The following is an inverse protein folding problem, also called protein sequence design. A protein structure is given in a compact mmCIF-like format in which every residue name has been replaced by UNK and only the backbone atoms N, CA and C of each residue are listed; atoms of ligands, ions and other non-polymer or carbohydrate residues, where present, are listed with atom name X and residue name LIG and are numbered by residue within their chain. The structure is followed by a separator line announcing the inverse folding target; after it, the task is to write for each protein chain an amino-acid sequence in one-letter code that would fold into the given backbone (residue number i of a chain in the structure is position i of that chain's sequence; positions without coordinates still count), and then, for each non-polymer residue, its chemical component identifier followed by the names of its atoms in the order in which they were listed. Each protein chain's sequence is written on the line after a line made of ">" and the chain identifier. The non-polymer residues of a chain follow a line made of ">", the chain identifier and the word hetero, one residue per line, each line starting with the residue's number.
data_IF_468237949294
#
_entry.id   IF_468237949294
#
_cell.length_a   1.000
_cell.length_b   1.000
_cell.length_c   1.000
_cell.angle_alpha   90.00
_cell.angle_beta   90.00
_cell.angle_gamma   90.00
#
_symmetry.space_group_name_H-M   'P 1'
#
loop_
_entity.id
_entity.type
_entity.pdbx_description
1 polymer ?
#
# COMPACT_ATOMS: atom_id res chain seq x y z
N UNK A 1 3.52 -12.80 25.56
CA UNK A 1 3.11 -11.95 24.08
C UNK A 1 4.43 -11.57 22.97
N UNK A 2 3.93 -11.77 22.13
CA UNK A 2 5.38 -11.07 20.87
C UNK A 2 5.39 -9.60 21.15
N UNK A 3 5.95 -8.86 21.57
CA UNK A 3 5.89 -7.40 21.47
C UNK A 3 6.97 -6.72 20.31
N UNK A 4 6.59 -6.28 19.38
CA UNK A 4 7.33 -5.80 18.53
C UNK A 4 7.97 -3.88 18.80
N UNK A 5 9.16 -3.75 18.29
CA UNK A 5 9.44 -2.37 18.49
C UNK A 5 9.03 -1.19 17.65
N UNK A 6 7.84 -1.57 16.56
CA UNK A 6 7.53 -1.54 15.68
C UNK A 6 6.33 -1.45 15.25
N UNK A 7 5.39 0.09 14.59
CA UNK A 7 4.07 -0.38 14.12
C UNK A 7 4.12 -1.07 12.63
N UNK A 8 3.55 -1.79 12.88
CA UNK A 8 3.49 -2.54 11.96
C UNK A 8 2.16 -2.33 10.65
N UNK A 9 1.56 -1.49 9.23
CA UNK A 9 0.87 -1.37 8.71
C UNK A 9 0.62 -2.34 7.29
N UNK A 10 -0.48 -3.26 7.54
CA UNK A 10 -0.49 -3.99 6.77
C UNK A 10 -1.58 -3.33 5.27
N UNK A 11 -0.64 -3.48 3.73
CA UNK A 11 -1.43 -2.97 2.90
C UNK A 11 -1.56 -4.28 1.97
N UNK A 12 -2.72 -4.25 1.96
CA UNK A 12 -3.34 -5.19 0.95
C UNK A 12 -3.15 -4.85 -0.31
N UNK A 13 -2.93 -5.76 -1.70
CA UNK A 13 -3.37 -5.55 -3.20
C UNK A 13 -4.65 -5.37 -3.84
N UNK A 14 -4.75 -5.34 -5.14
CA UNK A 14 -6.13 -5.47 -5.48
C UNK A 14 -6.94 -6.47 -5.07
N UNK A 15 -8.32 -6.35 -4.24
CA UNK A 15 -8.90 -7.45 -4.45
C UNK A 15 -8.66 -7.85 -2.87
N UNK A 16 -7.65 -6.51 -1.95
CA UNK A 16 -7.81 -6.88 -0.56
C UNK A 16 -7.09 -8.29 -0.17
N UNK A 17 -6.53 -8.57 0.88
CA UNK A 17 -6.56 -9.72 1.93
C UNK A 17 -7.47 -9.89 2.14
N UNK A 18 -8.10 -11.64 1.61
CA UNK A 18 -9.21 -12.55 2.22
C UNK A 18 -9.05 -12.77 3.41
N UNK A 19 -9.75 -13.66 4.00
CA UNK A 19 -9.77 -14.24 5.55
C UNK A 19 -8.42 -15.34 5.62
N UNK A 20 -7.97 -15.79 4.59
CA UNK A 20 -7.16 -16.97 4.34
C UNK A 20 -5.66 -16.56 4.37
N UNK A 21 -5.45 -14.90 3.82
CA UNK A 21 -4.87 -14.71 3.26
C UNK A 21 -3.21 -14.88 4.47
N UNK A 22 -2.19 -14.61 4.32
CA UNK A 22 -1.24 -14.56 5.42
C UNK A 22 -1.38 -12.54 5.82
N UNK A 23 -1.57 -11.98 5.06
CA UNK A 23 -1.79 -10.07 5.73
C UNK A 23 -2.67 -10.41 6.80
N UNK A 24 -3.90 -11.30 6.46
CA UNK A 24 -5.06 -11.39 7.55
C UNK A 24 -4.64 -12.22 9.02
N UNK A 25 -4.17 -13.11 8.48
CA UNK A 25 -3.73 -13.97 9.27
C UNK A 25 -2.49 -13.19 10.32
N UNK A 26 -1.87 -12.70 9.54
CA UNK A 26 -1.02 -11.69 10.82
C UNK A 26 -1.87 -11.02 11.45
N UNK A 27 -2.19 -9.70 11.20
CA UNK A 27 -3.61 -8.83 11.56
C UNK A 27 -4.28 -9.75 12.86
N UNK A 28 -4.86 -10.65 12.33
CA UNK A 28 -5.44 -11.76 13.48
C UNK A 28 -4.51 -12.13 14.43
N UNK A 29 -3.04 -12.39 14.29
CA UNK A 29 -2.70 -12.92 15.43
C UNK A 29 -1.09 -12.20 16.01
N UNK A 30 -1.40 -10.86 15.55
CA UNK A 30 -0.30 -9.50 15.95
C UNK A 30 -1.37 -8.70 16.73
N UNK A 31 -1.23 -8.15 17.52
CA UNK A 31 -1.70 -6.98 17.65
C UNK A 31 -1.04 -5.64 17.46
N UNK A 32 0.02 -5.73 17.26
CA UNK A 32 0.84 -4.64 16.22
C UNK A 32 0.66 -4.58 15.34
N UNK A 33 0.04 -5.26 14.70
CA UNK A 33 -0.01 -4.93 12.84
C UNK A 33 -1.42 -4.37 12.70
N UNK A 34 -1.61 -3.33 12.11
CA UNK A 34 -2.52 -2.60 11.63
C UNK A 34 -2.93 -2.68 10.39
N UNK A 35 -4.28 -3.24 9.81
CA UNK A 35 -4.49 -3.19 7.99
C UNK A 35 -5.05 -0.95 7.64
N UNK A 36 -4.20 -1.13 6.46
CA UNK A 36 -4.30 0.41 6.05
C UNK A 36 -5.50 0.26 5.60
N UNK A 37 -6.78 0.66 5.67
CA UNK A 37 -8.14 0.43 4.46
C UNK A 37 -7.70 1.21 3.61
N UNK A 38 -7.82 0.85 2.57
CA UNK A 38 -7.47 1.93 1.00
C UNK A 38 -9.26 1.87 0.51
N UNK A 39 -9.36 2.67 -0.33
CA UNK A 39 -10.72 3.29 -1.18
C UNK A 39 -10.67 2.57 -1.93
N UNK A 40 -12.23 1.77 -1.92
CA UNK A 40 -12.24 0.79 -3.62
C UNK A 40 -10.66 -0.09 -4.03
N UNK A 41 -11.09 -1.21 -3.30
CA UNK A 41 -10.24 -2.31 -3.36
C UNK A 41 -10.21 -3.05 -4.70
N UNK A 42 -11.40 -3.12 -5.79
CA UNK A 42 -11.39 -3.70 -6.32
C UNK A 42 -10.84 -2.54 -7.56
N UNK A 43 -11.13 -1.47 -7.75
CA UNK A 43 -11.29 0.15 -8.83
C UNK A 43 -9.74 0.70 -7.86
N UNK A 44 -8.81 0.57 -7.63
CA UNK A 44 -8.01 1.11 -6.88
C UNK A 44 -7.34 2.35 -8.07
N UNK A 45 -7.65 3.81 -7.15
CA UNK A 45 -7.09 4.57 -7.48
C UNK A 45 -5.05 5.16 -7.29
N UNK A 46 -4.69 5.10 -7.89
CA UNK A 46 -3.39 5.95 -7.31
C UNK A 46 -3.26 6.88 -5.74
N UNK A 47 -3.94 7.96 -6.50
CA UNK A 47 -3.61 8.92 -5.38
C UNK A 47 -4.33 9.13 -4.57
N UNK A 48 -5.70 8.11 -4.41
CA UNK A 48 -6.28 8.17 -2.88
C UNK A 48 -5.52 6.90 -2.31
N UNK A 49 -4.80 5.95 -3.12
CA UNK A 49 -4.41 5.16 -1.99
C UNK A 49 -3.02 5.51 -1.50
N UNK A 50 -2.10 6.38 -2.22
CA UNK A 50 -0.94 6.86 -1.43
C UNK A 50 -1.26 7.64 -0.14
N UNK A 51 -2.66 8.76 -0.54
CA UNK A 51 -2.98 9.75 0.18
C UNK A 51 -3.63 9.28 1.28
N UNK A 52 -4.14 7.78 1.52
CA UNK A 52 -4.57 6.95 2.75
C UNK A 52 -3.47 6.63 3.63
N UNK A 53 -2.45 6.36 2.68
CA UNK A 53 -1.26 6.26 3.13
C UNK A 53 -0.71 6.92 4.49
N UNK A 54 -0.49 8.56 3.45
CA UNK A 54 0.21 9.67 4.48
C UNK A 54 -0.93 9.80 5.50
N UNK A 55 -2.35 9.98 5.56
CA UNK A 55 -3.13 10.38 6.33
C UNK A 55 -2.95 9.54 7.10
N UNK A 56 -2.82 7.87 7.38
CA UNK A 56 -2.55 7.09 8.41
C UNK A 56 -1.52 7.11 8.99
N UNK A 57 -0.08 7.38 8.50
CA UNK A 57 0.99 7.90 8.92
C UNK A 57 1.05 9.43 9.71
N UNK A 58 0.33 10.19 9.35
CA UNK A 58 0.51 11.68 9.74
C UNK A 58 1.26 12.29 11.33
N UNK A 59 0.68 11.46 11.96
CA UNK A 59 0.37 11.38 13.36
C UNK A 59 1.35 10.49 14.03
N UNK A 60 2.37 9.98 13.22
CA UNK A 60 3.13 8.69 13.73
C UNK A 60 4.70 9.18 14.22
N UNK A 61 5.34 8.51 14.83
CA UNK A 61 6.64 8.40 14.54
C UNK A 61 7.03 7.53 14.00
N UNK A 62 7.57 8.23 12.64
CA UNK A 62 7.89 7.31 11.48
C UNK A 62 9.32 6.47 11.37
N UNK A 63 9.61 6.75 12.76
CA UNK A 63 11.39 6.19 12.70
C UNK A 63 10.82 4.78 13.22
N UNK A 64 10.13 4.79 13.70
CA UNK A 64 8.79 3.12 14.10
C UNK A 64 8.42 2.76 13.41
N UNK A 65 7.62 3.04 12.19
CA UNK A 65 6.50 2.73 11.16
C UNK A 65 7.12 1.36 10.13
N UNK A 66 6.88 0.25 10.19
CA UNK A 66 7.16 -0.32 8.91
C UNK A 66 5.97 -0.78 8.07
N UNK A 67 5.66 -0.79 6.71
CA UNK A 67 4.96 -0.90 6.17
C UNK A 67 5.20 -2.58 5.50
N UNK A 68 4.15 -3.50 5.34
CA UNK A 68 4.34 -4.56 5.13
C UNK A 68 3.09 -4.80 3.66
N UNK A 69 4.09 -4.22 2.36
CA UNK A 69 2.78 -4.32 0.85
C UNK A 69 3.07 -5.60 0.43
N UNK A 70 2.16 -5.59 -0.42
CA UNK A 70 1.35 -7.19 -1.18
C UNK A 70 0.95 -6.88 -2.29
N UNK A 71 1.68 -7.42 -3.52
CA UNK A 71 0.80 -7.10 -5.22
C UNK A 71 1.35 -5.75 -5.23
N UNK A 72 0.20 -5.34 -5.64
CA UNK A 72 -0.54 -3.75 -5.93
C UNK A 72 0.49 -3.04 -4.72
N UNK A 73 0.26 -2.87 -4.04
CA UNK A 73 0.48 -2.43 -2.66
C UNK A 73 2.10 -2.10 -2.76
N UNK A 74 2.69 -2.82 -3.29
CA UNK A 74 4.41 -2.52 -3.03
C UNK A 74 4.37 -1.26 -4.08
N UNK A 75 3.85 -1.56 -5.38
CA UNK A 75 3.92 0.11 -5.97
C UNK A 75 3.26 1.02 -5.34
N UNK A 76 2.54 1.21 -4.75
CA UNK A 76 1.65 1.84 -3.82
C UNK A 76 2.73 2.43 -2.85
N UNK A 77 3.66 1.86 -2.11
CA UNK A 77 4.44 1.91 -1.29
C UNK A 77 5.59 2.92 -1.60
N UNK A 78 5.81 2.37 -2.81
CA UNK A 78 6.84 3.31 -3.66
C UNK A 78 6.43 4.34 -4.63
N UNK A 79 5.52 4.69 -5.06
CA UNK A 79 4.91 6.06 -5.23
C UNK A 79 4.63 6.85 -4.28
N UNK A 80 4.17 6.35 -3.27
CA UNK A 80 4.37 7.34 -1.82
C UNK A 80 4.98 7.84 -1.20
N UNK A 81 6.49 6.77 -1.42
CA UNK A 81 7.30 7.05 -0.54
C UNK A 81 8.39 8.57 -1.78
N UNK A 82 8.10 8.35 -2.81
CA UNK A 82 8.47 9.69 -3.81
C UNK A 82 7.71 10.85 -3.70
N UNK A 83 6.28 10.65 -3.43
CA UNK A 83 5.51 11.70 -3.34
C UNK A 83 5.81 12.33 -2.26
N UNK A 84 5.83 11.94 -1.27
CA UNK A 84 5.73 12.44 0.18
C UNK A 84 6.95 12.88 0.84
N UNK A 85 8.19 12.06 0.59
CA UNK A 85 9.83 11.74 0.84
C UNK A 85 9.72 11.76 2.72
N UNK A 86 8.73 11.01 3.57
CA UNK A 86 8.19 10.29 4.74
C UNK A 86 9.41 9.61 4.57
N UNK A 87 10.55 9.47 5.72
CA UNK A 87 11.32 8.86 6.29
C UNK A 87 10.84 7.74 7.24
N UNK A 88 10.52 6.42 6.74
CA UNK A 88 9.81 5.45 7.90
C UNK A 88 11.17 4.66 8.59
N UNK A 89 10.93 3.84 9.15
CA UNK A 89 12.16 2.62 9.68
C UNK A 89 12.02 1.92 8.35
N UNK A 90 11.16 1.18 7.72
CA UNK A 90 11.66 0.70 6.64
C UNK A 90 10.24 0.04 6.12
N UNK A 91 10.14 -0.78 4.90
CA UNK A 91 9.33 -1.59 4.33
C UNK A 91 9.56 -3.07 3.88
N UNK A 92 8.83 -3.76 3.80
CA UNK A 92 8.31 -5.26 3.52
C UNK A 92 7.84 -5.87 2.00
N UNK A 93 7.94 -5.81 1.02
CA UNK A 93 7.23 -5.63 -0.06
C UNK A 93 7.33 -7.37 -0.31
N UNK A 94 6.56 -7.88 -0.78
CA UNK A 94 6.22 -8.97 -1.41
C UNK A 94 5.13 -9.53 -2.25
N UNK A 95 5.62 -10.16 -3.46
CA UNK A 95 5.70 -10.25 -5.06
C UNK A 95 5.12 -9.07 -5.47
N UNK A 96 5.77 -7.90 -5.65
CA UNK A 96 5.40 -6.72 -6.14
C UNK A 96 4.67 -7.00 -7.69
N UNK A 97 4.08 -6.78 -7.90
CA UNK A 97 2.87 -6.29 -9.66
C UNK A 97 3.87 -5.52 -10.12
N UNK A 98 4.02 -6.30 -11.14
CA UNK A 98 4.31 -5.16 -12.48
C UNK A 98 3.13 -4.51 -13.37
N UNK A 99 2.95 -3.41 -12.75
CA UNK A 99 2.21 -2.59 -13.50
C UNK A 99 1.96 -1.50 -14.56
N UNK A 100 3.21 -2.08 -14.94
CA UNK A 100 3.92 -1.55 -16.72
C UNK A 100 3.29 -2.77 -17.71
N UNK A 101 3.35 -3.88 -16.84
CA UNK A 101 3.25 -5.04 -18.40
C UNK A 101 1.68 -4.85 -19.02
N UNK A 102 1.49 -4.99 -20.26
CA UNK A 102 0.71 -4.71 -21.19
C UNK A 102 -0.31 -5.58 -20.91
N UNK A 103 -0.47 -6.41 -20.04
CA UNK A 103 -1.43 -7.50 -19.81
C UNK A 103 -2.01 -7.30 -18.27
N UNK A 104 -1.14 -6.44 -17.34
CA UNK A 104 -1.83 -6.07 -16.36
C UNK A 104 -2.78 -4.84 -16.81
N UNK A 105 -3.97 -5.87 -17.44
CA UNK A 105 -5.77 -5.25 -17.10
C UNK A 105 -5.93 -5.32 -15.55
N UNK A 106 -6.39 -3.92 -14.56
CA UNK A 106 -7.09 -4.11 -13.73
C UNK A 106 -8.47 -4.44 -14.56
N UNK A 107 -8.83 -5.10 -14.51
CA UNK A 107 -10.52 -5.37 -14.53
C UNK A 107 -11.29 -3.76 -14.49
N UNK A 108 -11.04 -3.01 -15.40
CA UNK A 108 -11.66 -1.55 -14.90
C UNK A 108 -12.32 -1.19 -16.95
N UNK A 109 -14.00 -0.78 -16.50
CA UNK A 109 -14.11 -0.33 -17.92
C UNK A 109 -13.33 0.76 -18.28
N UNK A 110 -12.38 1.83 -17.44
CA UNK A 110 -11.97 3.20 -18.61
C UNK A 110 -10.45 3.16 -17.66
N UNK A 111 -9.53 3.27 -18.91
CA UNK A 111 -8.38 2.81 -18.83
C UNK A 111 -7.37 4.23 -18.21
N UNK A 112 -8.34 5.14 -18.39
CA UNK A 112 -7.66 6.22 -18.17
C UNK A 112 -7.56 6.81 -16.33
N UNK A 113 -8.31 6.22 -15.62
CA UNK A 113 -7.98 6.63 -14.07
C UNK A 113 -7.45 5.53 -13.61
N UNK A 114 -6.84 4.35 -14.01
CA UNK A 114 -5.99 3.32 -13.04
C UNK A 114 -4.29 3.63 -13.85
N UNK A 115 -3.52 4.55 -14.51
CA UNK A 115 -2.43 4.20 -14.59
C UNK A 115 -1.66 4.81 -13.79
N UNK A 116 -1.07 4.01 -13.18
CA UNK A 116 0.28 3.55 -11.89
C UNK A 116 1.50 4.72 -12.77
N UNK A 117 1.77 4.15 -14.00
CA UNK A 117 2.22 5.07 -14.87
C UNK A 117 2.32 6.28 -15.27
N UNK A 118 1.14 6.42 -15.41
CA UNK A 118 0.92 7.86 -15.62
C UNK A 118 1.31 8.99 -14.32
N UNK A 119 1.23 8.32 -12.86
CA UNK A 119 1.24 8.88 -11.55
C UNK A 119 3.08 9.46 -11.64
N UNK A 120 4.19 8.96 -12.20
CA UNK A 120 5.31 10.02 -11.83
C UNK A 120 5.63 10.52 -12.75
N UNK A 121 4.36 10.88 -14.03
CA UNK A 121 4.64 12.57 -14.97
C UNK A 121 3.36 13.42 -14.85
N UNK A 122 2.69 13.15 -13.50
CA UNK A 122 2.36 14.31 -13.14
C UNK A 122 3.08 15.28 -12.20
N UNK A 123 3.11 16.72 -12.60
CA UNK A 123 3.51 17.78 -11.55
C UNK A 123 2.96 17.49 -10.39
N UNK A 124 3.64 18.05 -9.30
CA UNK A 124 3.06 18.13 -8.08
C UNK A 124 1.86 19.65 -7.93
N UNK A 125 1.04 19.01 -7.09
CA UNK A 125 0.04 19.96 -6.98
C UNK A 125 1.05 21.50 -5.80
#
# INVERSE_FOLDING_TARGET
>A
MMSFRSKIFILPGLGNSGDLHWQTLWEKKFPDFTRIHQQSWDQPVCEDWISTIDTALKNLPLNEVILVGHSLACCTIGYWSIRYKRKIRGALMVAPSDTEAETYRPALPDSSRCRWNEFLSRPSP
#
